data_IF_724313986719
#
_entry.id   IF_724313986719
#
_cell.length_a   1.000
_cell.length_b   1.000
_cell.length_c   1.000
_cell.angle_alpha   90.00
_cell.angle_beta   90.00
_cell.angle_gamma   90.00
#
_symmetry.space_group_name_H-M   'P 1'
#
loop_
_entity.id
_entity.type
_entity.pdbx_description
1 polymer ?
#
# COMPACT_ATOMS: atom_id res chain seq x y z
N UNK A 1 22.30 -13.48 0.41
CA UNK A 1 22.59 -12.42 0.04
C UNK A 1 21.07 -11.94 1.31
N UNK A 2 21.70 -11.37 2.56
CA UNK A 2 20.67 -10.99 4.02
C UNK A 2 19.80 -10.17 3.60
N UNK A 3 18.67 -10.92 3.91
CA UNK A 3 16.72 -10.35 3.87
C UNK A 3 16.98 -8.58 4.44
N UNK A 4 18.13 -8.04 5.33
CA UNK A 4 18.31 -6.92 5.84
C UNK A 4 19.46 -5.96 4.43
N UNK A 5 19.76 -6.73 3.48
CA UNK A 5 20.47 -6.08 2.35
C UNK A 5 19.17 -5.78 1.17
N UNK A 6 18.51 -6.51 1.00
CA UNK A 6 17.21 -6.44 0.22
C UNK A 6 16.00 -5.50 1.36
N UNK A 7 15.87 -5.43 2.35
CA UNK A 7 15.01 -4.44 3.09
C UNK A 7 15.51 -3.16 2.60
N UNK A 8 16.61 -2.78 2.37
CA UNK A 8 17.11 -1.18 2.64
C UNK A 8 16.59 -0.65 0.57
N UNK A 9 17.24 -1.61 -0.26
CA UNK A 9 16.44 -1.51 -1.39
C UNK A 9 14.86 -0.95 -1.70
N UNK A 10 14.10 -2.05 -1.16
CA UNK A 10 12.73 -1.88 -1.77
C UNK A 10 12.10 -0.21 -1.29
N UNK A 11 12.44 -0.05 -0.22
CA UNK A 11 12.23 1.79 0.56
C UNK A 11 13.31 2.75 -0.02
N UNK A 12 13.84 3.39 -0.92
CA UNK A 12 14.79 4.49 -1.01
C UNK A 12 14.95 5.29 0.15
N UNK A 13 15.54 5.98 0.79
CA UNK A 13 15.16 6.56 1.79
C UNK A 13 14.66 7.82 1.48
N UNK A 14 15.14 8.16 0.39
CA UNK A 14 14.64 9.93 -0.52
C UNK A 14 13.14 9.65 -0.63
N UNK A 15 12.88 8.44 -0.94
CA UNK A 15 11.01 8.48 -0.99
C UNK A 15 10.37 9.12 0.52
N UNK A 16 10.80 7.63 1.60
CA UNK A 16 10.48 8.14 3.27
C UNK A 16 10.54 9.54 3.39
N UNK A 17 11.78 10.49 2.98
CA UNK A 17 12.41 11.62 3.71
C UNK A 17 11.27 12.34 2.81
N UNK A 18 10.70 12.62 1.26
CA UNK A 18 9.54 13.18 0.42
C UNK A 18 8.47 12.74 1.18
N UNK A 19 8.17 11.53 1.55
CA UNK A 19 6.87 11.60 2.19
C UNK A 19 6.57 12.42 3.84
N UNK A 20 7.58 11.97 4.67
CA UNK A 20 7.66 12.76 5.83
C UNK A 20 8.00 14.35 5.85
N UNK A 21 8.20 14.80 4.34
CA UNK A 21 8.26 16.22 4.20
C UNK A 21 7.15 16.48 3.65
N UNK A 22 5.71 15.94 3.29
CA UNK A 22 4.42 16.09 2.91
C UNK A 22 4.88 16.70 1.31
N UNK A 23 6.45 15.95 0.66
CA UNK A 23 6.18 16.45 -0.72
C UNK A 23 6.20 15.21 -1.57
N UNK A 24 5.78 14.00 -1.10
CA UNK A 24 5.98 12.70 -2.02
C UNK A 24 4.76 12.80 -2.91
N UNK A 25 4.97 13.18 -4.26
CA UNK A 25 3.70 12.66 -5.39
C UNK A 25 3.07 11.35 -5.54
N UNK A 26 4.48 10.68 -5.35
CA UNK A 26 3.59 8.82 -5.69
C UNK A 26 4.15 8.11 -4.10
N UNK A 27 3.49 8.83 -3.21
CA UNK A 27 3.72 7.84 -1.55
C UNK A 27 3.12 6.36 -2.35
N UNK A 28 2.13 5.97 -2.85
CA UNK A 28 1.50 4.56 -3.16
C UNK A 28 2.75 3.99 -3.90
N UNK A 29 3.79 4.38 -4.48
CA UNK A 29 4.88 3.67 -4.68
C UNK A 29 5.66 3.23 -3.71
N UNK A 30 5.73 3.59 -2.83
CA UNK A 30 6.72 3.28 -1.09
C UNK A 30 5.88 2.82 -0.28
N UNK A 31 4.59 3.33 0.18
CA UNK A 31 3.58 2.65 0.91
C UNK A 31 2.75 1.28 0.46
N UNK A 32 2.00 0.63 1.58
CA UNK A 32 1.36 -0.46 1.28
C UNK A 32 1.86 -1.53 1.05
N UNK A 33 1.18 -2.49 0.50
CA UNK A 33 1.25 -4.00 -0.10
C UNK A 33 1.92 -3.87 -1.36
N UNK A 34 2.95 -4.34 -2.19
CA UNK A 34 3.31 -4.92 -2.85
C UNK A 34 4.37 -5.59 -3.48
N UNK A 35 3.95 -6.99 -4.16
CA UNK A 35 5.23 -7.84 -5.01
C UNK A 35 6.68 -7.11 -5.41
N UNK A 36 7.46 -7.26 -4.79
CA UNK A 36 8.94 -7.17 -5.24
C UNK A 36 9.84 -8.43 -5.93
N UNK A 37 9.97 -8.56 -7.12
CA UNK A 37 10.44 -9.58 -7.59
C UNK A 37 11.48 -10.04 -7.52
N UNK A 38 12.75 -8.92 -6.72
CA UNK A 38 14.12 -8.90 -6.62
C UNK A 38 13.96 -9.82 -5.07
N UNK A 39 13.03 -10.07 -4.41
CA UNK A 39 12.48 -10.57 -3.05
C UNK A 39 11.83 -11.77 -2.87
N UNK A 40 11.19 -12.25 -4.41
CA UNK A 40 10.05 -13.15 -4.95
C UNK A 40 8.94 -13.07 -3.58
N UNK A 41 8.83 -11.77 -3.19
CA UNK A 41 8.17 -11.41 -1.90
C UNK A 41 6.96 -10.47 -2.00
N UNK A 42 5.66 -10.49 -1.37
CA UNK A 42 5.12 -8.83 -1.14
C UNK A 42 6.05 -8.48 0.04
N UNK A 43 6.05 -6.95 -0.25
CA UNK A 43 6.56 -5.96 0.55
C UNK A 43 4.89 -5.12 1.09
N UNK A 44 5.14 -5.45 2.35
CA UNK A 44 4.49 -4.30 3.32
C UNK A 44 4.91 -3.50 4.14
N UNK A 45 4.77 -2.29 3.62
CA UNK A 45 5.37 -0.74 4.13
C UNK A 45 3.62 0.10 4.86
N UNK A 46 4.14 0.47 6.39
CA UNK A 46 3.08 1.64 7.04
C UNK A 46 4.17 2.14 7.88
N UNK A 47 3.59 3.78 7.84
CA UNK A 47 3.67 4.53 8.38
C UNK A 47 3.06 4.85 9.69
N UNK A 48 4.04 4.33 10.65
CA UNK A 48 3.29 4.26 11.83
C UNK A 48 4.44 4.56 13.40
N UNK A 49 5.06 5.70 13.04
CA UNK A 49 6.03 6.09 13.70
C UNK A 49 6.41 6.34 15.53
N UNK A 50 5.00 6.11 15.96
CA UNK A 50 4.80 6.22 17.22
C UNK A 50 4.34 4.73 17.81
N UNK A 51 4.49 4.40 16.73
CA UNK A 51 3.86 2.86 17.08
C UNK A 51 5.00 1.71 18.17
N UNK A 52 4.07 0.87 18.85
CA UNK A 52 5.42 0.36 19.72
C UNK A 52 6.29 -1.21 19.21
N UNK A 53 4.94 -1.30 18.44
CA UNK A 53 5.46 -2.99 17.56
C UNK A 53 3.71 -2.86 16.18
N UNK A 54 4.21 -3.34 15.03
CA UNK A 54 3.50 -3.45 14.29
C UNK A 54 3.86 -4.75 13.65
N UNK A 55 2.80 -5.78 13.39
CA UNK A 55 2.61 -7.04 12.48
C UNK A 55 1.86 -6.83 11.57
N UNK A 56 2.25 -7.68 10.14
CA UNK A 56 1.00 -7.89 9.26
C UNK A 56 0.16 -9.32 9.25
N UNK A 57 -0.78 -9.41 9.76
CA UNK A 57 -1.66 -10.60 9.63
C UNK A 57 -2.45 -10.95 8.31
N UNK A 58 -2.78 -11.64 8.45
CA UNK A 58 -3.93 -11.98 7.04
C UNK A 58 -3.77 -13.66 6.98
N UNK A 59 -4.27 -14.29 5.56
CA UNK A 59 -4.57 -15.23 5.48
C UNK A 59 -3.81 -16.37 5.48
N UNK A 60 -2.46 -15.88 4.84
CA UNK A 60 -1.49 -17.07 4.89
C UNK A 60 -0.53 -17.59 6.44
N UNK A 61 -0.95 -16.29 7.11
CA UNK A 61 -0.77 -16.77 8.59
C UNK A 61 -1.49 -17.07 9.70
N UNK A 62 -3.04 -17.12 9.56
CA UNK A 62 -3.89 -17.47 10.21
C UNK A 62 -4.28 -16.55 10.85
N UNK A 63 -4.13 -15.22 10.55
CA UNK A 63 -4.30 -14.20 11.02
C UNK A 63 -3.70 -14.27 12.53
N UNK A 64 -2.40 -14.67 12.63
CA UNK A 64 -1.25 -14.52 14.08
C UNK A 64 -1.01 -13.44 14.10
N UNK A 65 -0.66 -12.60 15.43
CA UNK A 65 -0.21 -11.35 15.25
C UNK A 65 1.66 -11.39 15.80
N UNK A 66 2.03 -12.77 16.06
CA UNK A 66 3.40 -13.06 16.16
C UNK A 66 4.12 -13.75 14.93
N UNK A 67 3.17 -13.85 13.76
CA UNK A 67 3.98 -15.00 12.85
C UNK A 67 5.07 -14.58 11.67
N UNK A 68 4.01 -12.66 11.85
CA UNK A 68 4.91 -11.89 10.79
C UNK A 68 5.01 -10.51 11.32
N UNK A 69 5.95 -10.36 12.19
CA UNK A 69 6.46 -9.27 12.85
C UNK A 69 7.07 -8.56 11.55
N UNK A 70 6.52 -7.02 11.83
CA UNK A 70 7.32 -5.56 11.02
C UNK A 70 8.65 -5.14 11.49
N UNK A 71 9.75 -4.90 10.44
CA UNK A 71 10.68 -3.96 11.59
C UNK A 71 10.49 -2.80 11.13
N UNK A 72 10.72 -1.70 12.18
CA UNK A 72 10.71 -0.10 12.63
C UNK A 72 11.83 0.47 11.78
N UNK A 73 12.07 0.65 10.84
CA UNK A 73 12.96 1.94 10.03
C UNK A 73 12.62 3.57 10.82
N UNK A 74 14.39 3.85 11.03
CA UNK A 74 14.14 5.58 11.76
C UNK A 74 13.88 6.47 10.98
N UNK A 75 12.79 6.75 9.97
CA UNK A 75 11.75 6.95 9.12
C UNK A 75 10.91 6.90 9.46
N UNK A 76 10.02 6.49 10.14
CA UNK A 76 8.82 5.69 11.90
C UNK A 76 8.16 5.03 10.89
N UNK A 77 8.77 4.24 9.09
CA UNK A 77 8.20 3.23 8.23
C UNK A 77 8.64 2.08 9.03
N UNK A 78 7.08 1.20 9.29
CA UNK A 78 7.47 -0.24 9.36
C UNK A 78 7.42 -1.23 8.01
N UNK A 79 7.94 -2.21 7.82
CA UNK A 79 8.94 -2.71 6.72
C UNK A 79 8.44 -4.40 6.83
N UNK A 80 8.05 -5.66 5.95
CA UNK A 80 7.69 -6.62 6.49
C UNK A 80 7.66 -7.31 4.75
N UNK A 81 8.74 -8.42 4.59
CA UNK A 81 8.50 -9.00 3.20
C UNK A 81 7.98 -10.46 3.64
N UNK A 82 6.78 -10.76 2.73
CA UNK A 82 6.33 -12.18 3.14
C UNK A 82 6.48 -12.77 1.99
N UNK A 83 7.02 -13.60 1.68
CA UNK A 83 6.91 -14.84 0.52
C UNK A 83 5.36 -15.47 0.48
N UNK A 84 5.32 -15.99 -0.46
CA UNK A 84 3.77 -16.80 -0.96
C UNK A 84 2.20 -15.63 -1.10
N UNK A 85 2.51 -15.17 -1.04
CA UNK A 85 1.39 -13.93 -0.83
C UNK A 85 0.70 -13.72 -2.53
N UNK A 86 -0.45 -13.97 -2.17
CA UNK A 86 -1.13 -13.75 -3.60
C UNK A 86 -2.04 -12.92 -3.89
N UNK A 87 -2.75 -12.37 -4.93
CA UNK A 87 -3.30 -11.46 -4.95
C UNK A 87 -4.95 -12.34 -4.94
N UNK A 88 -5.96 -11.24 -3.66
CA UNK A 88 -7.11 -11.75 -3.18
C UNK A 88 -6.95 -11.87 -2.08
N UNK A 89 -5.76 -12.23 -1.11
CA UNK A 89 -5.46 -12.76 0.19
C UNK A 89 -5.91 -11.47 1.17
N UNK A 90 -6.66 -11.46 2.11
CA UNK A 90 -6.89 -10.86 3.00
C UNK A 90 -5.58 -10.25 4.01
N UNK A 91 -5.38 -9.15 4.20
CA UNK A 91 -4.88 -8.58 5.31
C UNK A 91 -4.84 -7.37 6.16
N UNK A 92 -4.52 -7.11 7.03
CA UNK A 92 -4.79 -5.81 7.83
C UNK A 92 -3.02 -5.70 9.22
N UNK A 93 -2.70 -4.65 9.56
CA UNK A 93 -1.93 -4.56 10.69
C UNK A 93 -2.13 -4.26 11.64
N UNK A 94 -1.98 -5.07 12.34
CA UNK A 94 -1.72 -5.01 14.18
C UNK A 94 -0.98 -4.65 14.94
N UNK A 95 -1.37 -3.59 15.36
CA UNK A 95 -0.63 -2.13 15.82
C UNK A 95 -0.53 -2.20 17.48
N UNK A 96 0.62 -2.04 18.27
CA UNK A 96 0.54 -1.78 19.21
C UNK A 96 0.85 -0.21 19.61
N UNK A 97 -0.19 0.54 19.62
CA UNK A 97 0.14 2.20 20.11
C UNK A 97 1.30 2.10 21.10
N UNK A 98 1.19 3.49 20.84
CA UNK A 98 2.29 4.13 22.09
C UNK A 98 1.56 4.10 23.53
N UNK A 99 0.19 4.14 23.50
CA UNK A 99 -0.91 3.83 24.42
C UNK A 99 -0.49 2.42 25.12
N UNK A 100 -0.38 1.55 24.34
CA UNK A 100 -0.33 -0.02 24.72
C UNK A 100 -1.31 -0.36 24.15
N UNK A 101 -2.07 0.17 23.72
CA UNK A 101 -3.62 -0.80 23.42
C UNK A 101 -3.02 -0.81 21.62
N UNK A 102 -3.59 -2.37 21.24
CA UNK A 102 -3.46 -3.50 20.53
C UNK A 102 -4.64 -2.90 19.38
N UNK A 103 -4.73 -2.64 18.42
CA UNK A 103 -5.73 -2.08 17.04
C UNK A 103 -5.22 -3.22 15.88
N UNK A 104 -6.37 -3.73 15.31
CA UNK A 104 -6.62 -4.21 13.86
C UNK A 104 -6.66 -3.22 12.96
N UNK A 105 -5.89 -2.50 11.76
CA UNK A 105 -5.85 -1.38 11.04
C UNK A 105 -5.95 -2.08 9.62
N UNK A 106 -6.94 -1.66 8.51
CA UNK A 106 -6.69 -1.35 7.21
C UNK A 106 -5.46 -0.80 6.53
N UNK A 107 -4.89 -1.75 5.65
CA UNK A 107 -3.51 -0.66 5.13
C UNK A 107 -4.30 0.32 4.41
N UNK A 108 -3.79 1.72 5.20
CA UNK A 108 -3.94 2.98 4.21
C UNK A 108 -3.86 3.19 3.12
N UNK A 109 -2.94 2.40 2.39
CA UNK A 109 -2.49 2.08 1.00
C UNK A 109 -3.20 0.93 0.23
N UNK A 110 -3.99 0.76 0.71
CA UNK A 110 -4.41 -0.28 -0.07
C UNK A 110 -5.06 -0.43 -1.73
N UNK A 111 -4.66 -1.18 -2.44
CA UNK A 111 -5.23 -1.19 -3.78
C UNK A 111 -6.48 -1.62 -3.59
N UNK A 112 -7.25 -2.41 -3.26
CA UNK A 112 -8.23 -3.16 -2.86
C UNK A 112 -8.94 -3.30 -1.60
N UNK A 113 -9.58 -3.19 -1.27
CA UNK A 113 -10.61 -3.79 0.10
C UNK A 113 -11.94 -4.71 -0.22
N UNK A 114 -12.22 -6.05 1.08
CA UNK A 114 -13.16 -6.05 1.51
C UNK A 114 -14.19 -5.36 0.87
N UNK A 115 -15.83 -6.44 0.72
CA UNK A 115 -16.55 -5.70 0.51
C UNK A 115 -17.65 -5.79 1.71
N UNK A 116 -18.44 -5.45 1.54
CA UNK A 116 -19.71 -4.99 2.50
C UNK A 116 -19.37 -4.66 3.86
N UNK A 117 -19.72 -4.81 5.21
CA UNK A 117 -18.79 -4.63 6.46
C UNK A 117 -17.83 -4.89 6.94
N UNK A 118 -17.10 -5.66 6.23
CA UNK A 118 -15.55 -6.44 6.62
C UNK A 118 -14.66 -5.18 6.31
N UNK A 119 -13.35 -4.86 6.61
CA UNK A 119 -12.58 -4.01 7.16
C UNK A 119 -11.16 -4.47 6.35
N UNK A 120 -11.10 -5.46 5.92
CA UNK A 120 -9.44 -6.03 5.65
C UNK A 120 -9.08 -5.58 3.89
N UNK A 121 -7.95 -5.42 4.36
CA UNK A 121 -7.16 -4.81 2.96
C UNK A 121 -7.01 -6.12 1.77
N UNK A 122 -7.26 -6.31 0.63
CA UNK A 122 -7.03 -7.16 -0.13
C UNK A 122 -5.61 -7.01 -0.57
N UNK A 123 -4.67 -7.94 -0.65
CA UNK A 123 -3.06 -7.99 -1.27
C UNK A 123 -4.00 -8.00 -2.85
N UNK A 124 -3.59 -6.99 -3.95
CA UNK A 124 -3.38 -6.99 -5.20
C UNK A 124 -2.43 -6.28 -6.03
N UNK A 125 -2.18 -6.46 -7.00
CA UNK A 125 -1.49 -5.93 -8.31
C UNK A 125 -1.93 -4.97 -9.34
N UNK A 126 -1.78 -3.70 -9.28
CA UNK A 126 -2.39 -2.06 -10.08
C UNK A 126 -2.11 -3.16 -11.77
N UNK A 127 -1.12 -3.72 -11.75
CA UNK A 127 -0.46 -4.43 -13.38
C UNK A 127 -1.75 -4.89 -14.18
N UNK A 128 -1.89 -5.39 -15.30
CA UNK A 128 -2.17 -6.61 -16.39
C UNK A 128 -3.08 -6.10 -16.70
N UNK A 129 -3.77 -4.66 -16.42
CA UNK A 129 -5.32 -3.76 -17.27
C UNK A 129 -4.57 -3.20 -18.44
N UNK A 130 -5.29 -4.18 -19.85
CA UNK A 130 -4.70 -3.76 -20.88
C UNK A 130 -5.59 -2.33 -21.33
N UNK A 131 -5.08 -0.79 -21.20
CA UNK A 131 -6.00 0.27 -21.44
C UNK A 131 -6.01 0.33 -23.36
N UNK A 132 -7.39 0.81 -23.36
CA UNK A 132 -7.63 1.11 -25.41
C UNK A 132 -7.82 2.59 -25.15
N UNK A 133 -7.85 3.32 -24.53
CA UNK A 133 -8.08 4.99 -24.37
C UNK A 133 -7.00 5.71 -24.87
N UNK A 134 -5.87 5.45 -25.53
CA UNK A 134 -4.83 6.09 -26.07
C UNK A 134 -5.50 7.34 -26.71
N UNK A 135 -6.19 6.84 -27.99
CA UNK A 135 -6.51 8.52 -28.63
C UNK A 135 -6.92 9.44 -27.53
N UNK A 136 -7.57 9.55 -26.57
CA UNK A 136 -8.34 10.21 -26.10
C UNK A 136 -7.48 10.50 -24.93
N UNK A 137 -6.35 9.76 -24.46
CA UNK A 137 -5.51 10.63 -23.65
C UNK A 137 -4.29 11.24 -24.53
N UNK A 138 -4.03 11.15 -25.61
CA UNK A 138 -3.09 11.55 -26.64
C UNK A 138 -3.99 13.31 -26.94
N UNK A 139 -5.55 13.42 -26.82
CA UNK A 139 -5.90 14.63 -27.58
C UNK A 139 -6.24 15.11 -26.00
N UNK A 140 -6.92 14.49 -24.98
CA UNK A 140 -6.99 15.35 -24.16
C UNK A 140 -5.82 16.37 -23.63
N UNK A 141 -4.85 16.48 -23.68
CA UNK A 141 -3.93 17.29 -23.19
C UNK A 141 -3.63 18.93 -24.18
N UNK A 142 -4.08 18.46 -25.28
CA UNK A 142 -4.47 19.58 -26.42
C UNK A 142 -5.56 20.44 -26.57
N UNK A 143 -6.68 20.26 -25.48
CA UNK A 143 -8.03 20.95 -25.34
C UNK A 143 -7.88 21.39 -24.00
N UNK A 144 -8.22 22.73 -24.05
CA UNK A 144 -8.84 23.57 -22.79
C UNK A 144 -9.82 23.62 -21.85
N UNK A 145 -9.83 22.65 -21.14
CA UNK A 145 -11.14 22.12 -20.64
C UNK A 145 -12.15 23.13 -20.14
N UNK A 146 -11.86 24.76 -19.87
CA UNK A 146 -12.76 25.67 -19.48
C UNK A 146 -13.45 26.52 -20.37
N UNK A 147 -12.71 26.41 -21.57
CA UNK A 147 -13.36 26.61 -22.34
C UNK A 147 -13.72 25.87 -23.86
N UNK A 148 -13.91 24.77 -23.87
CA UNK A 148 -14.61 23.70 -24.38
C UNK A 148 -15.98 23.24 -23.40
N UNK A 149 -17.02 23.05 -24.41
CA UNK A 149 -18.53 22.73 -23.93
C UNK A 149 -18.23 21.54 -23.28
N UNK A 150 -19.24 21.29 -21.54
CA UNK A 150 -18.80 20.39 -20.96
C UNK A 150 -20.23 20.44 -20.34
N UNK A 151 -21.14 19.12 -20.31
CA UNK A 151 -22.19 18.88 -19.58
C UNK A 151 -21.72 17.88 -18.99
N UNK A 152 -22.24 17.87 -17.64
CA UNK A 152 -21.67 17.03 -17.00
C UNK A 152 -23.05 16.21 -16.57
N UNK A 153 -23.05 14.93 -16.70
CA UNK A 153 -24.00 14.11 -15.96
C UNK A 153 -24.16 13.42 -14.48
N UNK A 154 -24.29 13.52 -13.20
CA UNK A 154 -24.04 13.32 -12.01
C UNK A 154 -24.98 11.85 -11.46
N UNK A 155 -23.95 11.21 -11.22
CA UNK A 155 -24.61 9.36 -10.97
C UNK A 155 -24.37 9.01 -10.58
N UNK A 156 -25.11 8.06 -9.34
CA UNK A 156 -24.73 7.15 -7.86
C UNK A 156 -24.52 5.90 -8.54
N UNK A 157 -23.33 5.45 -8.32
CA UNK A 157 -23.36 4.18 -8.71
C UNK A 157 -23.67 3.09 -8.30
N UNK A 158 -23.97 3.04 -6.84
CA UNK A 158 -24.45 2.24 -5.66
C UNK A 158 -26.00 1.93 -5.55
#
# INVERSE_FOLDING_TARGET
MDAAVRADKAIKREDARLFNAGSAKKAYLTLGCRYVPECGACRFAVWAPNARSVSVVGDWNGWDGLASPMTRRDDGIWVAFIPEVSNGMIYKYKIVGADGQTVLKADPFAFHAETGPATGSKVWDLGGYAWQDGEFMAARPTKDPISSPMSIYEMHIG
#
